data_IF_215673859642
#
_entry.id   IF_215673859642
#
_cell.length_a   1.000
_cell.length_b   1.000
_cell.length_c   1.000
_cell.angle_alpha   90.00
_cell.angle_beta   90.00
_cell.angle_gamma   90.00
#
_symmetry.space_group_name_H-M   'P 1'
#
loop_
_entity.id
_entity.type
_entity.pdbx_description
1 polymer ?
#
# COMPACT_ATOMS: atom_id res chain seq x y z
N UNK A 1 23.90 12.17 13.92
CA UNK A 1 22.76 11.21 13.84
C UNK A 1 21.80 11.31 12.22
N UNK A 2 22.06 10.64 11.38
CA UNK A 2 21.28 10.91 9.89
C UNK A 2 20.22 9.94 10.14
N UNK A 3 18.77 10.98 10.32
CA UNK A 3 17.21 10.59 10.69
C UNK A 3 16.91 10.29 9.05
N UNK A 4 17.41 11.08 7.93
CA UNK A 4 16.39 10.49 6.85
C UNK A 4 17.38 9.18 6.11
N UNK A 5 18.17 8.50 6.61
CA UNK A 5 18.98 7.22 6.54
C UNK A 5 17.94 6.70 7.48
N UNK A 6 17.69 6.96 8.76
CA UNK A 6 17.37 6.03 9.74
C UNK A 6 15.20 5.49 9.08
N UNK A 7 15.17 6.80 8.63
CA UNK A 7 13.55 6.77 7.91
C UNK A 7 13.82 5.36 7.18
N UNK A 8 14.64 5.58 5.82
CA UNK A 8 14.99 4.53 4.98
C UNK A 8 14.96 3.39 5.58
N UNK A 9 15.99 3.18 6.52
CA UNK A 9 15.92 1.98 7.07
C UNK A 9 15.08 1.34 7.71
N UNK A 10 14.17 1.88 8.37
CA UNK A 10 12.67 1.30 9.22
C UNK A 10 12.09 0.66 8.10
N UNK A 11 11.86 1.77 6.72
CA UNK A 11 11.36 1.83 5.87
C UNK A 11 11.48 0.11 5.09
N UNK A 12 12.95 0.06 4.94
CA UNK A 12 13.14 -1.38 4.12
C UNK A 12 12.64 -2.36 4.84
N UNK A 13 13.05 -2.71 7.19
CA UNK A 13 13.21 -3.35 7.42
C UNK A 13 11.25 -3.68 7.85
N UNK A 14 10.53 -2.59 7.90
CA UNK A 14 9.02 -3.06 7.36
C UNK A 14 8.92 -3.93 6.30
N UNK A 15 9.26 -3.66 5.25
CA UNK A 15 8.86 -3.94 3.86
C UNK A 15 9.31 -5.46 4.09
N UNK A 16 10.38 -5.72 4.25
CA UNK A 16 11.01 -7.03 4.33
C UNK A 16 10.74 -7.90 5.37
N UNK A 17 9.88 -7.59 6.78
CA UNK A 17 9.10 -8.05 7.75
C UNK A 17 7.99 -8.46 7.27
N UNK A 18 7.21 -7.52 6.15
CA UNK A 18 5.93 -7.68 6.11
C UNK A 18 6.10 -8.80 4.61
N UNK A 19 7.09 -8.90 4.03
CA UNK A 19 7.23 -10.09 2.56
C UNK A 19 7.26 -11.33 3.36
N UNK A 20 8.19 -11.66 4.24
CA UNK A 20 8.41 -12.71 5.43
C UNK A 20 6.74 -13.54 5.61
N UNK A 21 5.74 -12.85 5.33
CA UNK A 21 4.46 -13.32 5.87
C UNK A 21 3.77 -13.45 4.86
N UNK A 22 4.16 -12.56 3.64
CA UNK A 22 3.20 -12.16 2.33
C UNK A 22 3.43 -13.30 1.48
N UNK A 23 4.76 -14.01 1.57
CA UNK A 23 4.86 -15.15 0.55
C UNK A 23 3.91 -16.33 0.77
N UNK A 24 3.65 -16.69 1.95
CA UNK A 24 2.50 -17.29 1.89
C UNK A 24 0.96 -17.52 1.51
N UNK A 25 0.92 -16.22 0.76
CA UNK A 25 -0.18 -15.64 0.10
C UNK A 25 0.00 -15.48 -0.96
N UNK A 26 1.21 -15.54 -1.43
CA UNK A 26 1.81 -15.69 -3.25
C UNK A 26 1.81 -14.47 -3.54
N UNK A 27 2.40 -12.91 -2.57
CA UNK A 27 2.24 -11.73 -3.14
C UNK A 27 3.44 -11.15 -2.62
N UNK A 28 3.76 -10.16 -3.54
CA UNK A 28 4.76 -8.93 -3.07
C UNK A 28 4.12 -7.88 -2.36
N UNK A 29 4.79 -7.31 -1.72
CA UNK A 29 4.45 -6.39 -0.66
C UNK A 29 3.84 -5.20 -2.24
N UNK A 30 4.00 -4.78 -2.76
CA UNK A 30 3.40 -3.91 -3.90
C UNK A 30 1.78 -4.40 -4.37
N UNK A 31 1.99 -5.77 -4.44
CA UNK A 31 0.96 -6.37 -5.04
C UNK A 31 -0.21 -6.62 -3.71
N UNK A 32 0.36 -6.61 -2.65
CA UNK A 32 -0.28 -6.42 -1.20
C UNK A 32 -0.92 -5.57 -1.18
N UNK A 33 -0.45 -4.51 -1.09
CA UNK A 33 -0.65 -2.70 -0.92
C UNK A 33 -1.84 -2.49 -2.03
N UNK A 34 -1.28 -2.81 -3.17
CA UNK A 34 -2.24 -2.29 -4.12
C UNK A 34 -3.81 -3.26 -4.18
N UNK A 35 -3.71 -4.43 -3.46
CA UNK A 35 -4.82 -5.52 -3.48
C UNK A 35 -5.65 -4.36 -2.02
N UNK A 36 -5.00 -3.73 -1.35
CA UNK A 36 -5.59 -3.46 -0.06
C UNK A 36 -6.42 -2.12 -0.40
N UNK A 37 -5.87 -1.09 -0.76
CA UNK A 37 -6.15 0.44 -1.56
C UNK A 37 -7.39 -0.03 -2.41
N UNK A 38 -7.15 -1.17 -3.19
CA UNK A 38 -8.72 -1.52 -4.54
C UNK A 38 -9.77 -1.93 -3.83
N UNK A 39 -9.41 -2.82 -2.30
CA UNK A 39 -10.16 -2.94 -2.14
C UNK A 39 -11.09 -1.98 -1.24
N UNK A 40 -10.35 -0.69 -0.18
CA UNK A 40 -10.59 -0.24 0.42
C UNK A 40 -11.65 0.70 -0.08
N UNK A 41 -11.43 1.01 -1.62
CA UNK A 41 -11.75 2.21 -2.48
C UNK A 41 -12.78 1.73 -3.43
N UNK A 42 -13.29 0.58 -3.24
CA UNK A 42 -14.50 -0.08 -4.00
C UNK A 42 -13.70 -0.12 -5.17
N UNK A 43 -13.69 1.09 -6.49
CA UNK A 43 -13.91 1.65 -6.95
C UNK A 43 -13.01 2.11 -7.43
N UNK A 44 -11.49 2.05 -7.90
CA UNK A 44 -10.82 2.70 -8.19
C UNK A 44 -10.14 3.04 -9.79
N UNK A 45 -9.44 4.39 -9.96
CA UNK A 45 -9.34 4.14 -11.19
C UNK A 45 -7.52 4.24 -11.33
N UNK A 46 -7.12 3.68 -12.40
CA UNK A 46 -5.28 3.42 -12.36
C UNK A 46 -4.34 4.49 -12.20
N UNK A 47 -4.75 5.58 -12.38
CA UNK A 47 -4.09 7.27 -12.05
C UNK A 47 -4.37 7.44 -10.45
N UNK A 48 -5.31 7.52 -10.06
CA UNK A 48 -5.81 7.30 -8.46
C UNK A 48 -4.82 6.28 -7.96
N UNK A 49 -4.79 5.10 -8.13
CA UNK A 49 -4.19 4.36 -7.39
C UNK A 49 -2.67 4.41 -8.05
N UNK A 50 -1.96 5.02 -8.60
CA UNK A 50 -0.37 4.97 -9.35
C UNK A 50 -0.41 6.40 -7.80
N UNK A 51 -0.77 7.27 -7.18
CA UNK A 51 -1.33 8.14 -6.55
C UNK A 51 -0.90 7.55 -4.85
N UNK A 52 -1.64 7.01 -5.18
CA UNK A 52 -1.70 6.15 -3.33
C UNK A 52 -0.92 5.15 -3.14
N UNK A 53 -0.12 5.08 -3.99
CA UNK A 53 0.97 3.30 -4.41
C UNK A 53 2.64 4.20 -4.02
N UNK A 54 2.49 5.87 -4.64
CA UNK A 54 3.92 6.66 -4.75
C UNK A 54 5.06 6.04 -5.38
N UNK A 55 4.51 5.09 -6.41
CA UNK A 55 5.73 4.42 -7.09
C UNK A 55 5.67 4.46 -8.95
N UNK A 56 6.63 4.51 -9.26
CA UNK A 56 6.71 4.53 -10.95
C UNK A 56 5.53 3.80 -11.37
N UNK A 57 5.00 4.77 -12.53
CA UNK A 57 3.72 4.11 -12.94
C UNK A 57 3.94 3.01 -13.64
N UNK A 58 5.17 2.86 -14.38
CA UNK A 58 5.70 1.29 -14.85
C UNK A 58 5.80 -0.01 -14.10
N UNK A 59 5.99 0.46 -12.45
CA UNK A 59 5.55 -0.13 -11.29
C UNK A 59 4.24 -1.16 -11.05
N UNK A 60 3.60 0.34 -11.30
CA UNK A 60 2.19 -0.01 -10.86
C UNK A 60 1.76 -0.78 -11.82
N UNK A 61 1.98 -0.75 -13.43
CA UNK A 61 1.17 -1.16 -14.60
C UNK A 61 1.42 -2.58 -14.27
N UNK A 62 3.01 -2.91 -13.91
CA UNK A 62 3.35 -4.41 -13.70
C UNK A 62 2.44 -5.11 -12.71
N UNK A 63 2.55 -4.41 -11.74
CA UNK A 63 1.74 -4.65 -10.60
C UNK A 63 0.60 -5.26 -10.92
N UNK A 64 -0.53 -4.40 -11.56
CA UNK A 64 -1.58 -4.29 -11.96
C UNK A 64 -1.73 -5.89 -13.28
N UNK A 65 -0.85 -6.01 -13.98
CA UNK A 65 -0.28 -6.96 -15.14
C UNK A 65 -0.55 -8.15 -13.93
N UNK A 66 0.22 -8.46 -13.51
CA UNK A 66 0.45 -9.91 -12.38
C UNK A 66 -0.67 -10.06 -11.56
N UNK A 67 -1.43 -9.22 -10.87
CA UNK A 67 -2.42 -9.22 -10.58
C UNK A 67 -3.98 -9.91 -11.28
N UNK A 68 -3.63 -9.09 -12.41
CA UNK A 68 -4.97 -9.76 -13.55
C UNK A 68 -4.80 -10.84 -13.80
N UNK A 69 -3.62 -11.51 -14.34
CA UNK A 69 -3.15 -12.73 -14.60
C UNK A 69 -3.46 -13.32 -13.47
N UNK A 70 -3.30 -13.40 -12.44
CA UNK A 70 -3.35 -13.79 -11.22
C UNK A 70 -5.24 -14.58 -10.69
N UNK A 71 -5.64 -13.00 -11.73
CA UNK A 71 -6.91 -13.62 -11.37
C UNK A 71 -8.19 -12.59 -10.04
N UNK A 72 -6.83 -12.01 -9.47
CA UNK A 72 -7.12 -11.68 -8.52
C UNK A 72 -8.09 -10.05 -8.73
N UNK A 73 -7.87 -9.42 -9.45
CA UNK A 73 -8.37 -7.86 -10.13
C UNK A 73 -8.87 -8.10 -11.47
N UNK A 74 -9.77 -7.24 -11.79
CA UNK A 74 -10.17 -7.36 -12.98
C UNK A 74 -10.14 -5.46 -13.19
N UNK A 75 -10.22 -5.36 -15.00
CA UNK A 75 -10.90 -4.41 -15.27
C UNK A 75 -12.28 -3.70 -15.53
N UNK A 76 -12.70 -3.07 -14.89
CA UNK A 76 -14.41 -2.57 -15.11
C UNK A 76 -14.58 -1.31 -14.93
N UNK A 77 -16.18 -1.21 -15.56
CA UNK A 77 -16.80 0.35 -15.29
C UNK A 77 -17.35 0.50 -14.63
N UNK A 78 -17.30 1.26 -13.59
CA UNK A 78 -18.27 1.61 -12.50
C UNK A 78 -19.67 2.33 -12.92
N UNK A 79 -20.67 2.17 -12.04
CA UNK A 79 -21.76 2.56 -11.82
C UNK A 79 -21.87 4.70 -12.41
N UNK A 80 -21.03 5.08 -11.72
CA UNK A 80 -20.93 6.32 -11.50
C UNK A 80 -20.21 6.75 -12.48
N UNK A 81 -19.16 6.51 -13.31
CA UNK A 81 -18.42 6.47 -14.46
C UNK A 81 -17.98 5.89 -15.37
N UNK A 82 -18.73 5.84 -16.28
CA UNK A 82 -19.10 4.69 -17.25
C UNK A 82 -17.74 5.41 -18.57
N UNK A 83 -17.16 6.13 -18.54
CA UNK A 83 -16.16 6.72 -19.50
C UNK A 83 -15.12 5.69 -19.26
N UNK A 84 -14.79 6.29 -17.97
CA UNK A 84 -13.10 5.00 -17.48
C UNK A 84 -13.00 4.00 -16.96
N UNK A 85 -11.99 3.06 -17.32
CA UNK A 85 -11.70 2.07 -16.67
C UNK A 85 -11.39 1.64 -15.31
N UNK A 86 -12.06 1.30 -14.56
CA UNK A 86 -11.67 1.36 -13.04
C UNK A 86 -11.15 -0.21 -12.45
N UNK A 87 -10.48 -0.31 -11.33
CA UNK A 87 -9.93 -1.51 -11.13
C UNK A 87 -10.81 -2.02 -10.23
N UNK A 88 -11.19 -3.33 -9.71
CA UNK A 88 -12.09 -3.77 -8.75
C UNK A 88 -11.32 -5.33 -8.44
N UNK A 89 -11.71 -5.68 -7.20
CA UNK A 89 -11.15 -6.81 -6.85
C UNK A 89 -12.13 -7.84 -7.39
N UNK A 90 -11.58 -9.36 -7.90
CA UNK A 90 -12.50 -10.27 -7.72
C UNK A 90 -12.91 -10.81 -6.62
N UNK A 91 -13.49 -11.97 -6.83
CA UNK A 91 -13.82 -12.77 -5.62
C UNK A 91 -12.56 -13.50 -4.82
N UNK A 92 -11.63 -14.10 -5.42
CA UNK A 92 -10.82 -14.39 -5.26
C UNK A 92 -9.36 -13.65 -4.75
N UNK A 93 -9.75 -12.00 -4.96
CA UNK A 93 -8.79 -11.00 -4.45
C UNK A 93 -9.39 -10.54 -3.42
N UNK A 94 -10.68 -11.06 -3.42
CA UNK A 94 -11.61 -10.22 -1.96
C UNK A 94 -11.43 -11.38 -0.51
N UNK A 95 -11.04 -12.45 -0.86
CA UNK A 95 -10.42 -13.51 -0.08
C UNK A 95 -9.22 -13.29 0.84
N UNK A 96 -8.62 -12.52 -0.09
CA UNK A 96 -7.31 -12.19 0.45
C UNK A 96 -7.10 -11.25 1.37
N UNK A 97 -7.94 -10.51 1.39
CA UNK A 97 -8.21 -8.83 2.03
C UNK A 97 -7.95 -9.20 3.44
N UNK A 98 -8.30 -9.77 3.99
CA UNK A 98 -8.46 -10.40 5.61
C UNK A 98 -6.99 -10.61 6.20
N UNK A 99 -6.35 -11.57 5.29
CA UNK A 99 -5.28 -11.92 5.78
C UNK A 99 -4.12 -10.84 5.17
N UNK A 100 -4.35 -9.85 4.15
CA UNK A 100 -3.45 -8.80 3.97
C UNK A 100 -3.52 -7.99 5.36
N UNK A 101 -4.82 -7.36 5.45
CA UNK A 101 -4.87 -6.11 6.76
C UNK A 101 -4.62 -6.51 8.13
N UNK A 102 -4.41 -7.66 8.22
CA UNK A 102 -4.02 -8.34 9.37
C UNK A 102 -2.36 -8.68 9.36
N UNK A 103 -1.61 -8.87 7.95
CA UNK A 103 -0.31 -8.45 8.49
C UNK A 103 -0.02 -7.11 8.46
N UNK A 104 -0.99 -6.33 7.43
CA UNK A 104 -0.45 -4.91 8.19
C UNK A 104 -0.43 -4.91 9.13
N UNK A 105 -1.70 -4.84 10.00
CA UNK A 105 -1.41 -4.41 11.57
C UNK A 105 -0.96 -5.34 12.34
N UNK A 106 -0.58 -6.11 12.02
CA UNK A 106 0.62 -6.66 12.89
C UNK A 106 2.25 -6.42 12.81
N UNK A 107 2.54 -6.18 11.61
CA UNK A 107 3.61 -5.12 11.50
C UNK A 107 3.49 -3.83 12.05
N UNK A 108 2.57 -2.67 11.99
CA UNK A 108 2.42 -1.73 12.68
C UNK A 108 2.35 -2.01 14.18
N UNK A 109 1.87 -2.86 14.90
CA UNK A 109 1.97 -3.43 16.00
C UNK A 109 3.88 -3.66 16.55
N UNK A 110 4.05 -4.19 15.86
CA UNK A 110 4.98 -4.99 15.90
C UNK A 110 6.30 -3.61 15.64
N UNK A 111 6.23 -3.14 15.15
CA UNK A 111 7.32 -1.64 14.79
C UNK A 111 6.86 -0.48 16.61
N UNK A 112 5.83 -0.55 17.08
CA UNK A 112 5.47 0.36 17.71
C UNK A 112 5.48 0.11 19.32
N UNK A 113 5.90 -1.38 19.27
CA UNK A 113 6.17 -2.40 20.87
C UNK A 113 6.94 -1.36 21.29
N UNK A 114 6.98 -1.17 22.93
CA UNK A 114 7.29 -0.23 23.71
C UNK A 114 7.70 0.91 23.28
N UNK A 115 6.46 1.46 22.49
CA UNK A 115 6.41 3.29 22.49
C UNK A 115 5.26 3.49 22.90
N UNK A 116 5.01 4.35 23.87
CA UNK A 116 3.17 4.58 24.45
C UNK A 116 2.63 5.45 23.17
N UNK A 117 1.33 5.86 23.68
CA UNK A 117 0.43 6.55 22.92
C UNK A 117 0.99 7.77 22.75
N UNK A 118 1.31 8.70 23.83
CA UNK A 118 1.93 9.79 23.60
C UNK A 118 2.97 9.87 22.28
N UNK A 119 3.73 8.91 22.60
CA UNK A 119 5.05 8.81 21.57
C UNK A 119 4.68 9.13 20.37
N UNK A 120 3.65 7.74 19.69
CA UNK A 120 3.11 7.49 18.37
C UNK A 120 2.10 8.72 18.13
N UNK A 121 1.37 9.35 18.81
CA UNK A 121 1.07 10.96 18.58
C UNK A 121 2.06 11.60 18.40
N UNK A 122 3.58 11.85 19.21
CA UNK A 122 3.86 12.91 18.43
C UNK A 122 4.80 12.54 17.36
N UNK A 123 5.34 11.45 17.04
CA UNK A 123 5.64 10.85 15.93
C UNK A 123 4.77 10.85 14.53
N UNK A 124 3.51 10.36 14.50
CA UNK A 124 2.98 10.78 14.09
C UNK A 124 2.42 12.87 13.21
N UNK A 125 2.94 13.40 14.29
CA UNK A 125 2.54 14.60 14.36
C UNK A 125 4.27 14.96 13.22
N UNK A 126 5.23 14.66 13.55
CA UNK A 126 6.41 14.51 13.24
C UNK A 126 6.17 14.37 11.85
N UNK A 127 6.04 13.12 11.40
CA UNK A 127 6.00 12.44 9.89
C UNK A 127 4.99 13.39 9.44
N UNK A 128 4.33 13.73 9.82
CA UNK A 128 3.17 14.36 8.84
C UNK A 128 4.03 15.58 8.12
N UNK A 129 5.05 16.33 9.20
CA UNK A 129 5.34 17.69 8.58
C UNK A 129 6.78 17.42 8.08
N UNK A 130 7.09 16.28 8.37
CA UNK A 130 8.12 16.13 7.43
C UNK A 130 7.63 15.67 5.56
N UNK A 131 6.37 15.11 5.99
CA UNK A 131 5.87 15.00 4.63
C UNK A 131 5.38 16.12 4.26
N UNK A 132 4.83 17.02 4.68
CA UNK A 132 4.29 18.07 4.09
C UNK A 132 5.57 19.21 3.61
N UNK A 133 6.88 19.15 4.45
CA UNK A 133 8.15 19.89 4.01
C UNK A 133 8.43 19.45 2.64
N UNK A 134 8.13 18.16 2.01
CA UNK A 134 8.64 17.79 1.17
C UNK A 134 7.91 17.60 -0.17
N UNK A 135 6.76 18.15 0.14
CA UNK A 135 5.83 18.42 -1.03
C UNK A 135 5.65 19.24 -1.96
N UNK A 136 6.31 18.93 -3.16
CA UNK A 136 5.45 19.30 -4.85
C UNK A 136 7.25 20.59 -4.73
N UNK A 137 8.34 20.15 -3.99
CA UNK A 137 9.66 20.57 -4.25
C UNK A 137 10.36 19.39 -4.80
N UNK A 138 10.08 18.47 -5.55
CA UNK A 138 10.71 17.71 -6.53
C UNK A 138 10.73 17.90 -7.95
N UNK A 139 9.68 19.08 -8.29
CA UNK A 139 9.48 19.40 -9.52
C UNK A 139 10.37 19.53 -10.51
#
# INVERSE_FOLDING_TARGET
MNLARLISTVHNQKNSYMNGYLKALGLSHGQAIALKIIHEEECIKQDDLNKRLQIDKSAVTRILKTLEEKKLIVKTRCEDDKRNQHIVLTDEGKKLYPSIKQIVLQTANEMLEGIDENQQKQLEEILLKMKKNLEGKNE
#
